data_IF_134935370140
#
_entry.id   IF_134935370140
#
_cell.length_a   1.000
_cell.length_b   1.000
_cell.length_c   1.000
_cell.angle_alpha   90.00
_cell.angle_beta   90.00
_cell.angle_gamma   90.00
#
_symmetry.space_group_name_H-M   'P 1'
#
loop_
_entity.id
_entity.type
_entity.pdbx_description
1 polymer ?
#
# COMPACT_ATOMS: atom_id res chain seq x y z
N UNK A 1 7.59 5.64 9.10
CA UNK A 1 7.13 6.48 7.92
C UNK A 1 5.94 5.82 7.19
N UNK A 2 4.84 6.00 7.03
CA UNK A 2 3.55 6.17 6.25
C UNK A 2 3.55 5.66 5.04
N UNK A 3 3.53 4.16 4.43
CA UNK A 3 3.41 3.85 3.57
C UNK A 3 1.70 3.46 2.59
N UNK A 4 1.43 4.33 1.34
CA UNK A 4 0.01 3.96 0.42
C UNK A 4 0.58 2.55 -0.74
N UNK A 5 -0.03 1.91 -0.82
CA UNK A 5 0.21 1.02 -2.13
C UNK A 5 -0.96 1.12 -3.14
N UNK A 6 -1.06 0.99 -4.30
CA UNK A 6 -2.21 0.91 -5.07
C UNK A 6 -1.85 -0.32 -5.82
N UNK A 7 -3.09 -0.96 -6.24
CA UNK A 7 -3.30 -1.98 -6.88
C UNK A 7 -3.96 -2.29 -8.05
N UNK A 8 -4.22 -2.98 -9.59
CA UNK A 8 -5.00 -2.93 -10.24
C UNK A 8 -6.16 -3.75 -10.25
N UNK A 9 -6.28 -4.27 -8.63
CA UNK A 9 -7.16 -5.35 -8.12
C UNK A 9 -7.88 -4.98 -7.14
N UNK A 10 -9.28 -5.34 -6.78
CA UNK A 10 -9.26 -4.93 -5.22
C UNK A 10 -8.92 -6.39 -4.39
N UNK A 11 -8.54 -7.25 -5.26
CA UNK A 11 -8.41 -9.10 -4.63
C UNK A 11 -6.90 -8.56 -4.09
N UNK A 12 -5.69 -8.40 -5.07
CA UNK A 12 -4.45 -7.52 -4.55
C UNK A 12 -4.15 -6.78 -3.20
N UNK A 13 -5.21 -6.18 -3.65
CA UNK A 13 -5.94 -5.02 -2.26
C UNK A 13 -5.78 -5.86 -1.02
N UNK A 14 -6.75 -6.51 -1.05
CA UNK A 14 -7.16 -7.12 0.06
C UNK A 14 -6.18 -8.58 0.32
N UNK A 15 -5.53 -9.19 -0.26
CA UNK A 15 -4.24 -9.90 0.02
C UNK A 15 -3.59 -9.37 0.67
N UNK A 16 -2.72 -8.23 -0.11
CA UNK A 16 -1.54 -7.42 0.69
C UNK A 16 -1.80 -6.96 2.09
N UNK A 17 -3.01 -6.65 2.38
CA UNK A 17 -4.16 -6.15 3.88
C UNK A 17 -3.68 -7.29 4.54
N UNK A 18 -4.03 -8.85 4.08
CA UNK A 18 -3.95 -9.84 5.07
C UNK A 18 -2.70 -9.93 5.40
N UNK A 19 -1.81 -10.16 4.61
CA UNK A 19 -0.25 -10.99 4.29
C UNK A 19 0.17 -9.64 5.43
N UNK A 20 -0.25 -8.28 5.20
CA UNK A 20 0.68 -7.60 6.81
C UNK A 20 -0.01 -7.94 7.53
N UNK A 21 -1.35 -7.23 7.72
CA UNK A 21 -1.68 -8.27 8.96
C UNK A 21 -1.37 -9.24 9.85
N UNK A 22 -1.12 -10.41 9.22
CA UNK A 22 -0.75 -11.57 9.66
C UNK A 22 0.91 -11.47 10.10
N UNK A 23 1.62 -10.79 9.83
CA UNK A 23 2.99 -10.29 10.03
C UNK A 23 2.65 -9.17 11.09
N UNK A 24 1.92 -9.14 11.95
CA UNK A 24 1.65 -7.78 12.58
C UNK A 24 1.61 -6.64 12.19
N UNK A 25 1.86 -6.28 11.37
CA UNK A 25 1.72 -4.80 10.28
C UNK A 25 0.46 -3.70 10.88
N UNK A 26 -0.16 -2.89 11.20
CA UNK A 26 -0.75 -2.31 11.24
C UNK A 26 -1.31 -1.58 9.85
N UNK A 27 -2.22 -2.65 8.96
CA UNK A 27 -2.72 -2.04 7.63
C UNK A 27 -4.04 -1.80 7.78
N UNK A 28 -4.27 -0.82 6.86
CA UNK A 28 -5.69 -0.31 6.57
C UNK A 28 -5.85 -0.24 5.21
N UNK A 29 -6.92 -0.68 4.55
CA UNK A 29 -7.58 -0.97 3.36
C UNK A 29 -8.46 0.49 3.69
N UNK A 30 -8.29 1.27 2.07
CA UNK A 30 -9.02 2.45 2.05
C UNK A 30 -9.16 2.87 0.22
N UNK A 31 -10.23 3.33 -0.09
CA UNK A 31 -10.24 4.03 -1.36
C UNK A 31 -9.04 5.08 -1.68
N UNK A 32 -8.47 5.21 -3.14
CA UNK A 32 -7.19 5.84 -3.22
C UNK A 32 -7.39 7.12 -2.91
N UNK A 33 -6.03 7.77 -2.68
CA UNK A 33 -6.99 9.18 -2.46
C UNK A 33 -7.07 9.76 -3.40
N UNK A 34 -7.84 10.78 -3.82
CA UNK A 34 -7.66 11.92 -5.36
C UNK A 34 -6.53 12.42 -5.41
N UNK A 35 -5.55 12.52 -4.22
CA UNK A 35 -4.43 13.49 -4.65
C UNK A 35 -3.32 12.60 -4.90
N UNK A 36 -3.70 10.98 -5.45
CA UNK A 36 -2.50 10.47 -5.93
C UNK A 36 -2.85 9.32 -7.01
N UNK A 37 -4.33 9.72 -7.28
CA UNK A 37 -5.02 8.69 -8.92
C UNK A 37 -6.55 9.77 -8.61
N UNK A 38 -7.02 10.26 -9.87
CA UNK A 38 -8.46 9.95 -10.37
C UNK A 38 -9.39 8.66 -10.46
N UNK A 39 -8.68 7.79 -10.32
CA UNK A 39 -9.03 6.28 -10.27
C UNK A 39 -9.94 5.91 -9.14
N UNK A 40 -11.43 5.35 -9.15
CA UNK A 40 -11.81 5.03 -8.15
C UNK A 40 -11.22 3.13 -7.48
N UNK A 41 -9.86 3.14 -7.26
CA UNK A 41 -8.99 2.05 -6.59
C UNK A 41 -9.38 1.50 -5.15
N UNK A 42 -8.65 0.77 -4.61
CA UNK A 42 -8.32 0.39 -3.33
C UNK A 42 -6.76 0.34 -3.28
N UNK A 43 -6.46 1.19 -1.66
CA UNK A 43 -5.17 0.91 -1.74
C UNK A 43 -5.34 0.53 -0.10
N UNK A 44 -3.74 -0.01 0.25
CA UNK A 44 -3.58 0.01 1.68
C UNK A 44 -2.74 0.92 1.95
N UNK A 45 -2.67 1.50 3.63
CA UNK A 45 -2.12 2.24 4.06
C UNK A 45 -1.43 1.68 5.18
N UNK A 46 -0.21 2.09 5.70
CA UNK A 46 0.69 1.23 6.70
C UNK A 46 1.82 2.14 6.98
N UNK A 47 2.06 1.90 8.59
CA UNK A 47 3.61 2.11 8.76
C UNK A 47 4.62 1.26 8.81
N UNK A 48 5.76 2.17 8.20
CA UNK A 48 7.19 0.81 7.98
C UNK A 48 7.98 1.88 9.17
N UNK A 49 8.32 1.14 10.11
CA UNK A 49 9.58 1.41 10.75
C UNK A 49 11.14 1.41 9.84
N UNK A 50 11.85 2.49 10.24
CA UNK A 50 13.10 2.78 9.41
C UNK A 50 14.50 1.12 9.29
N UNK A 51 14.30 1.16 8.30
CA UNK A 51 14.85 -0.36 8.22
C UNK A 51 13.92 -1.68 6.86
N UNK A 52 12.94 -1.26 7.57
CA UNK A 52 11.32 -2.11 6.78
C UNK A 52 11.28 -1.47 5.60
N UNK A 53 11.08 -2.88 5.00
CA UNK A 53 10.84 -2.48 2.95
C UNK A 53 9.39 -2.79 3.01
N UNK A 54 8.86 -2.76 1.82
CA UNK A 54 7.34 -3.04 1.66
C UNK A 54 7.20 -4.22 1.18
N UNK A 55 6.57 -5.26 1.33
CA UNK A 55 7.13 -6.73 1.52
C UNK A 55 6.66 -7.12 -0.23
N UNK A 56 7.89 -7.30 -0.65
CA UNK A 56 8.02 -7.54 -2.11
C UNK A 56 7.27 -9.00 -3.04
N UNK A 57 6.95 -9.60 -1.80
CA UNK A 57 6.55 -10.77 -2.38
C UNK A 57 5.46 -11.44 -1.17
N UNK A 58 3.88 -11.47 -1.63
CA UNK A 58 3.16 -12.14 -1.07
C UNK A 58 3.27 -13.27 -1.84
N UNK A 59 2.19 -15.02 -1.13
CA UNK A 59 1.89 -16.08 -1.86
C UNK A 59 0.48 -15.77 -1.45
N UNK A 60 -0.37 -16.02 -2.61
CA UNK A 60 0.15 -15.83 -3.60
C UNK A 60 0.49 -14.32 -4.21
N UNK A 61 1.01 -14.14 -5.51
CA UNK A 61 2.16 -13.20 -5.77
C UNK A 61 1.40 -12.25 -6.25
N UNK A 62 0.88 -10.74 -5.24
CA UNK A 62 0.16 -9.96 -5.85
C UNK A 62 1.13 -8.67 -7.07
N UNK A 63 0.67 -7.84 -7.98
CA UNK A 63 1.15 -6.88 -8.51
C UNK A 63 0.56 -5.27 -8.21
N UNK A 64 1.85 -4.69 -7.48
CA UNK A 64 1.61 -3.67 -7.21
C UNK A 64 1.92 -2.80 -8.23
N UNK A 65 0.56 -1.76 -8.23
CA UNK A 65 0.68 -0.87 -9.54
C UNK A 65 1.60 0.47 -9.47
N UNK A 66 1.39 1.35 -7.96
CA UNK A 66 2.03 2.50 -7.77
C UNK A 66 2.39 2.12 -6.09
N UNK A 67 3.74 2.62 -5.33
CA UNK A 67 4.01 2.65 -3.79
C UNK A 67 4.23 4.11 -3.62
N UNK A 68 3.50 4.82 -2.45
CA UNK A 68 3.78 6.23 -1.83
C UNK A 68 3.96 6.14 -0.97
N UNK A 69 4.99 7.16 -0.36
CA UNK A 69 5.56 7.82 0.94
C UNK A 69 5.06 9.01 1.44
N UNK A 70 4.37 8.99 2.31
CA UNK A 70 3.67 10.26 3.27
C UNK A 70 5.20 10.92 3.40
N UNK A 71 5.28 12.20 2.68
CA UNK A 71 5.63 13.42 3.04
C UNK A 71 5.41 14.49 3.30
N UNK A 72 5.78 15.76 3.75
CA UNK A 72 5.75 16.78 4.56
C UNK A 72 4.06 17.69 3.33
N UNK A 73 4.19 18.47 2.37
CA UNK A 73 3.67 17.93 1.14
C UNK A 73 2.76 17.21 0.85
N UNK A 74 2.58 15.93 1.33
CA UNK A 74 1.75 15.25 0.27
C UNK A 74 2.17 13.77 0.28
N UNK A 75 1.53 12.97 -0.48
CA UNK A 75 2.26 11.71 -1.09
C UNK A 75 3.15 11.65 -2.23
N UNK A 76 4.27 11.22 -1.80
CA UNK A 76 5.34 11.19 -3.22
C UNK A 76 5.44 9.55 -3.27
N UNK A 77 5.48 9.56 -4.70
CA UNK A 77 5.47 8.63 -5.87
C UNK A 77 7.22 7.91 -5.43
N UNK A 78 7.11 6.60 -5.13
CA UNK A 78 8.43 6.21 -4.74
C UNK A 78 8.37 4.91 -5.67
N UNK A 79 7.68 3.99 -6.43
CA UNK A 79 8.01 3.19 -7.27
C UNK A 79 6.39 2.88 -8.12
#
# INVERSE_FOLDING_TARGET
MTYLVTFHSHFDAILTNRTLKSAGVEVRLMPVPRSVSSSCGTCVIFPLEPGQSVPEHTDPPVTVEHVYQQGEQGWELIQ
#
